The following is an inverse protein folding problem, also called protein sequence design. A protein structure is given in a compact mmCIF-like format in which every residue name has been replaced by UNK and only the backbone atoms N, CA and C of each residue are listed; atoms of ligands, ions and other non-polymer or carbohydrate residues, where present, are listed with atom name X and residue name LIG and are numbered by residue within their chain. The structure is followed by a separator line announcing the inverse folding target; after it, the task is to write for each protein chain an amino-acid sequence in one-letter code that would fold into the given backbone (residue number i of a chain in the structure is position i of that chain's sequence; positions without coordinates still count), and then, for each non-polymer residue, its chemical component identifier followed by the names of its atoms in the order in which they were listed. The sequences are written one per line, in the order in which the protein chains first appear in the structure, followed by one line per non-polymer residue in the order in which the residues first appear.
data_IF_058457018868
#
_entry.id   IF_058457018868
#
_cell.length_a   1.000
_cell.length_b   1.000
_cell.length_c   1.000
_cell.angle_alpha   90.00
_cell.angle_beta   90.00
_cell.angle_gamma   90.00
#
_symmetry.space_group_name_H-M   'P 1'
#
loop_
_entity.id
_entity.type
_entity.pdbx_description
1 polymer ?
#
# COMPACT_ATOMS: atom_id res chain seq x y z
N UNK A 1 -42.99 14.24 72.47
CA UNK A 1 -44.14 14.52 71.32
C UNK A 1 -43.26 15.44 70.28
N UNK A 2 -42.90 14.76 68.84
CA UNK A 2 -42.81 14.78 67.68
C UNK A 2 -41.83 14.37 67.39
N UNK A 3 -42.01 13.23 66.64
CA UNK A 3 -41.09 11.83 65.56
C UNK A 3 -40.66 13.02 64.33
N UNK A 4 -39.46 12.94 63.73
CA UNK A 4 -39.04 13.47 62.29
C UNK A 4 -38.26 12.13 61.85
N UNK A 5 -38.93 11.93 60.81
CA UNK A 5 -38.46 10.41 60.01
C UNK A 5 -37.92 10.99 59.09
N UNK A 6 -36.49 11.05 58.77
CA UNK A 6 -35.87 11.68 57.58
C UNK A 6 -35.53 10.96 57.16
N UNK A 7 -35.98 10.81 55.81
CA UNK A 7 -35.76 9.73 54.64
C UNK A 7 -34.77 10.04 54.04
N UNK A 8 -33.41 9.03 54.16
CA UNK A 8 -32.34 9.36 53.31
C UNK A 8 -32.62 8.82 52.03
N UNK A 9 -32.68 9.97 50.79
CA UNK A 9 -32.83 9.23 49.47
C UNK A 9 -31.59 8.80 48.78
N UNK A 10 -31.29 8.01 48.42
CA UNK A 10 -30.10 7.34 48.11
C UNK A 10 -30.33 7.46 46.91
N UNK A 11 -29.29 8.23 46.29
CA UNK A 11 -29.35 8.72 44.51
C UNK A 11 -28.29 7.46 43.67
N UNK A 12 -28.98 6.74 42.84
CA UNK A 12 -27.95 5.81 42.59
C UNK A 12 -27.72 5.96 41.51
N UNK A 13 -26.19 6.52 41.34
CA UNK A 13 -25.10 7.28 39.99
C UNK A 13 -25.16 5.61 39.09
N UNK A 14 -26.24 5.68 38.21
CA UNK A 14 -26.16 4.37 36.87
C UNK A 14 -24.88 4.97 36.08
N UNK A 15 -23.78 5.02 36.03
CA UNK A 15 -22.65 4.83 35.49
C UNK A 15 -22.72 4.05 34.18
N UNK A 16 -23.57 4.47 32.84
CA UNK A 16 -23.58 3.90 31.53
C UNK A 16 -21.92 3.75 30.78
N UNK A 17 -21.04 2.67 31.23
CA UNK A 17 -20.23 2.43 30.47
C UNK A 17 -20.13 1.99 28.98
N UNK A 18 -20.30 3.28 28.34
CA UNK A 18 -20.25 3.21 26.52
C UNK A 18 -19.03 2.33 26.18
N UNK A 19 -19.40 0.94 26.33
CA UNK A 19 -18.07 0.44 25.30
C UNK A 19 -18.25 0.79 23.85
N UNK A 20 -17.45 1.47 23.59
CA UNK A 20 -16.74 1.53 22.02
C UNK A 20 -17.01 0.37 21.52
N UNK A 21 -17.55 -0.15 20.70
CA UNK A 21 -17.34 -1.21 19.60
C UNK A 21 -16.48 -0.75 18.59
N UNK A 22 -15.33 -1.02 18.67
CA UNK A 22 -14.22 -0.70 17.39
C UNK A 22 -14.66 -1.52 16.40
N UNK A 23 -15.95 -1.24 15.26
CA UNK A 23 -16.52 -1.99 14.52
C UNK A 23 -15.25 -2.20 13.42
N UNK A 24 -14.36 -3.47 13.95
CA UNK A 24 -12.99 -3.53 12.58
C UNK A 24 -14.16 -3.82 11.35
N UNK A 25 -13.65 -2.90 10.66
CA UNK A 25 -14.19 -2.70 9.15
C UNK A 25 -13.59 -3.91 8.67
N UNK A 26 -14.67 -4.77 8.40
CA UNK A 26 -14.72 -5.80 7.11
C UNK A 26 -14.04 -5.83 6.02
N UNK A 27 -12.80 -6.74 5.46
CA UNK A 27 -12.23 -6.77 4.20
C UNK A 27 -13.77 -6.96 3.27
N UNK A 28 -14.11 -5.96 2.56
CA UNK A 28 -14.94 -6.47 1.54
C UNK A 28 -14.27 -7.33 0.14
N UNK A 29 -12.79 -6.87 0.06
CA UNK A 29 -12.10 -7.54 -0.93
C UNK A 29 -11.24 -7.88 -0.77
N UNK A 30 -10.21 -9.10 -0.96
CA UNK A 30 -8.94 -9.14 -0.46
C UNK A 30 -8.25 -9.50 -1.68
N UNK A 31 -6.84 -9.28 -1.42
CA UNK A 31 -6.21 -9.45 -2.90
C UNK A 31 -5.30 -10.59 -3.17
N UNK A 32 -5.71 -10.85 -4.54
CA UNK A 32 -5.23 -12.54 -4.95
C UNK A 32 -3.35 -12.12 -5.29
N UNK A 33 -2.70 -12.64 -4.43
CA UNK A 33 -1.35 -12.70 -5.13
C UNK A 33 -0.76 -13.41 -5.75
N UNK A 34 -1.53 -14.38 -6.06
CA UNK A 34 -1.15 -15.35 -7.41
C UNK A 34 -1.24 -14.58 -8.68
N UNK A 35 -2.30 -13.70 -8.71
CA UNK A 35 -2.65 -12.98 -10.09
C UNK A 35 -2.58 -11.75 -9.64
N UNK A 36 -1.40 -11.19 -8.84
CA UNK A 36 -1.11 -9.56 -8.55
C UNK A 36 0.46 -9.96 -8.98
N UNK A 37 1.34 -8.59 -9.61
CA UNK A 37 2.32 -7.95 -9.77
C UNK A 37 2.49 -7.02 -9.55
N UNK A 38 3.63 -6.12 -9.07
CA UNK A 38 4.41 -5.15 -9.28
C UNK A 38 5.52 -5.11 -9.86
N UNK A 39 5.88 -4.27 -10.44
CA UNK A 39 7.02 -4.15 -11.10
C UNK A 39 7.75 -3.07 -10.66
N UNK A 40 9.45 -3.27 -11.22
CA UNK A 40 9.50 -1.02 -10.80
C UNK A 40 11.01 -1.23 -11.69
N UNK A 41 11.44 -0.47 -12.32
CA UNK A 41 12.50 -0.80 -12.90
C UNK A 41 13.63 0.40 -12.77
N UNK A 42 15.33 -0.01 -12.36
CA UNK A 42 16.34 0.61 -12.14
C UNK A 42 16.80 0.81 -13.40
N UNK A 43 17.86 1.86 -12.93
CA UNK A 43 18.23 2.39 -14.54
C UNK A 43 20.03 2.80 -13.77
N UNK A 44 21.09 1.73 -14.37
CA UNK A 44 22.81 2.32 -13.58
C UNK A 44 23.57 2.05 -14.69
N UNK A 45 24.45 2.74 -14.60
CA UNK A 45 25.71 3.35 -15.56
C UNK A 45 24.90 3.60 -16.75
N UNK A 46 24.02 4.45 -16.63
CA UNK A 46 23.40 5.78 -18.02
C UNK A 46 22.67 4.49 -18.54
N UNK A 47 22.54 3.54 -19.38
CA UNK A 47 22.11 2.98 -20.31
C UNK A 47 21.09 1.35 -19.67
N UNK A 48 21.64 0.44 -18.61
CA UNK A 48 21.62 -0.63 -18.10
C UNK A 48 20.12 -0.28 -17.33
N UNK A 49 19.28 -1.06 -18.17
CA UNK A 49 17.74 -1.18 -17.52
C UNK A 49 18.02 -2.42 -16.73
N UNK A 50 17.18 -2.66 -15.71
CA UNK A 50 16.81 -3.83 -15.22
C UNK A 50 15.40 -3.68 -14.50
N UNK A 51 14.66 -4.87 -14.60
CA UNK A 51 13.63 -5.03 -14.34
C UNK A 51 13.19 -5.68 -12.86
N UNK A 52 12.69 -5.21 -11.84
CA UNK A 52 12.49 -5.76 -10.39
C UNK A 52 11.31 -6.02 -10.07
N UNK A 53 11.15 -6.88 -8.80
CA UNK A 53 9.55 -7.09 -8.45
C UNK A 53 9.44 -7.42 -6.70
N UNK A 54 8.61 -7.17 -6.20
CA UNK A 54 8.74 -7.71 -4.88
C UNK A 54 7.02 -8.29 -5.00
N UNK A 55 7.56 -9.92 -4.43
CA UNK A 55 7.08 -11.19 -4.00
C UNK A 55 5.80 -11.66 -3.41
N UNK A 56 5.77 -10.74 -2.18
CA UNK A 56 5.19 -10.90 -1.30
C UNK A 56 4.34 -9.40 -0.93
N UNK A 57 3.06 -9.23 -1.68
CA UNK A 57 2.35 -8.07 -1.40
C UNK A 57 0.82 -8.60 -0.44
N UNK A 58 -0.01 -7.86 0.08
CA UNK A 58 -1.30 -7.81 1.16
C UNK A 58 -1.91 -6.80 0.59
N UNK A 59 -3.14 -6.84 0.59
CA UNK A 59 -4.09 -5.84 -0.23
C UNK A 59 -5.42 -6.49 0.46
N UNK A 60 -6.19 -5.21 0.43
CA UNK A 60 -7.91 -4.95 0.93
C UNK A 60 -8.48 -3.97 0.83
N UNK A 61 -9.47 -4.05 0.43
CA UNK A 61 -10.41 -2.67 0.19
C UNK A 61 -11.57 -3.19 1.49
N UNK A 62 -12.16 -2.12 2.19
CA UNK A 62 -13.39 -2.03 2.90
C UNK A 62 -14.32 -1.61 2.58
N UNK A 63 -15.03 -2.04 3.13
CA UNK A 63 -16.94 -1.83 2.50
C UNK A 63 -17.00 -0.10 2.78
N UNK A 64 -16.06 0.58 3.16
CA UNK A 64 -16.20 2.13 3.02
C UNK A 64 -15.49 2.82 1.86
N UNK A 65 -14.55 1.95 0.87
CA UNK A 65 -13.93 2.34 -0.01
C UNK A 65 -12.66 2.55 0.36
N UNK A 66 -11.77 2.20 1.66
CA UNK A 66 -10.36 2.64 1.70
C UNK A 66 -9.52 1.01 1.38
N UNK A 67 -9.29 1.50 0.03
CA UNK A 67 -8.18 0.30 -0.59
C UNK A 67 -6.61 0.43 -0.06
N UNK A 68 -6.24 -0.53 0.81
CA UNK A 68 -4.40 -0.79 1.25
C UNK A 68 -4.24 -2.11 0.51
N UNK A 69 -2.83 -1.51 0.21
CA UNK A 69 -1.83 -2.40 -0.16
C UNK A 69 -0.67 -2.12 0.38
N UNK A 70 0.06 -3.32 0.99
CA UNK A 70 1.16 -4.00 1.89
C UNK A 70 2.54 -4.69 0.71
N UNK A 71 3.11 -3.93 1.01
CA UNK A 71 4.24 -4.69 0.48
C UNK A 71 5.56 -4.54 1.26
N UNK A 72 5.55 -6.24 1.48
CA UNK A 72 7.38 -6.60 2.20
C UNK A 72 8.18 -5.97 1.20
N UNK A 73 8.90 -5.27 2.20
CA UNK A 73 10.32 -5.07 1.34
C UNK A 73 11.14 -5.83 1.51
N UNK A 74 11.56 -6.81 2.02
CA UNK A 74 11.87 -8.00 2.62
C UNK A 74 11.92 -8.97 0.90
N UNK A 75 11.13 -9.10 0.45
CA UNK A 75 10.27 -9.89 -0.45
C UNK A 75 11.01 -8.97 -1.84
N UNK A 76 12.06 -8.16 -2.23
CA UNK A 76 12.62 -7.60 -3.49
C UNK A 76 13.24 -8.84 -3.87
N UNK A 77 12.96 -8.64 -5.34
CA UNK A 77 13.47 -10.02 -6.12
C UNK A 77 14.05 -9.23 -7.45
N UNK A 78 15.80 -9.58 -7.46
CA UNK A 78 16.76 -8.96 -8.50
C UNK A 78 16.97 -9.94 -9.41
N UNK A 79 16.93 -11.37 -8.82
CA UNK A 79 17.79 -12.36 -9.58
C UNK A 79 19.27 -12.10 -9.31
N UNK A 80 19.46 -11.56 -8.42
CA UNK A 80 20.79 -11.40 -7.98
C UNK A 80 20.66 -11.54 -6.11
N UNK A 81 21.20 -12.94 -5.63
CA UNK A 81 20.75 -12.60 -4.19
C UNK A 81 21.62 -11.41 -3.00
N UNK A 82 22.94 -11.31 -3.63
CA UNK A 82 23.69 -10.13 -2.69
C UNK A 82 23.35 -8.88 -3.13
N UNK A 83 22.20 -8.60 -4.11
CA UNK A 83 21.88 -7.68 -4.33
C UNK A 83 20.61 -7.44 -3.69
N UNK A 84 19.73 -8.54 -3.72
CA UNK A 84 18.28 -8.00 -2.66
C UNK A 84 18.67 -8.11 -1.26
N UNK A 85 19.87 -8.72 -0.26
CA UNK A 85 20.33 -8.78 0.75
C UNK A 85 20.72 -6.85 0.67
N UNK A 86 21.55 -6.37 -0.20
CA UNK A 86 21.67 -4.73 -0.07
C UNK A 86 21.09 -3.95 0.13
N UNK A 87 20.11 -4.17 -0.97
CA UNK A 87 18.68 -3.20 -1.57
C UNK A 87 17.85 -3.42 0.46
N UNK A 88 17.53 -4.57 0.75
CA UNK A 88 17.20 -4.46 1.89
C UNK A 88 17.85 -3.81 2.89
N UNK A 89 18.75 -4.04 3.07
CA UNK A 89 19.89 -3.73 4.60
C UNK A 89 20.61 -2.03 4.32
N UNK A 90 20.23 -2.00 3.21
CA UNK A 90 21.39 -0.26 2.29
C UNK A 90 19.95 0.81 1.81
N UNK A 91 19.63 0.18 1.77
CA UNK A 91 18.13 0.95 0.93
C UNK A 91 16.94 1.22 1.50
N UNK A 92 16.47 -0.14 1.96
CA UNK A 92 15.09 0.09 2.19
C UNK A 92 14.97 0.05 4.39
N UNK A 93 16.81 -0.83 4.25
CA UNK A 93 16.21 -0.76 5.66
C UNK A 93 15.56 -1.44 6.50
N UNK A 94 15.00 -2.62 6.00
CA UNK A 94 14.12 -3.58 6.36
C UNK A 94 14.01 -3.92 8.06
N UNK A 95 15.38 -3.49 8.33
CA UNK A 95 14.81 -4.11 9.73
C UNK A 95 14.34 -2.85 10.90
N UNK A 96 13.95 -1.56 10.09
CA UNK A 96 13.37 -0.37 10.60
C UNK A 96 12.31 -0.23 9.62
N UNK A 97 12.05 -0.25 8.26
CA UNK A 97 10.84 -0.29 7.72
C UNK A 97 10.68 -1.24 7.12
N UNK A 98 9.82 -2.43 7.41
CA UNK A 98 9.51 -3.93 6.91
C UNK A 98 9.12 -3.78 5.60
N UNK A 99 8.09 -2.74 5.25
CA UNK A 99 6.89 -2.45 4.65
C UNK A 99 6.68 -1.22 3.76
N UNK A 100 6.47 -1.29 2.63
CA UNK A 100 5.70 -0.21 2.04
C UNK A 100 4.20 -0.17 2.29
N UNK A 101 3.37 1.01 1.93
CA UNK A 101 2.15 0.91 1.80
C UNK A 101 1.10 1.97 0.78
N UNK A 102 0.49 1.29 -0.16
CA UNK A 102 -0.16 2.39 -0.61
C UNK A 102 -1.35 2.30 -0.27
N UNK A 103 -1.82 3.74 -0.22
CA UNK A 103 -3.43 3.28 -0.09
C UNK A 103 -4.06 4.34 -1.06
N UNK A 104 -5.86 4.80 -1.30
CA UNK A 104 -6.35 5.26 -2.01
C UNK A 104 -7.96 4.97 -1.51
N UNK A 105 -8.86 6.11 -1.64
CA UNK A 105 -10.04 5.98 -1.44
C UNK A 105 -11.20 5.26 -2.91
N UNK A 106 -11.77 4.70 -2.86
CA UNK A 106 -12.15 3.93 -4.17
C UNK A 106 -13.58 4.48 -3.84
N UNK A 107 -14.45 4.32 -4.86
CA UNK A 107 -15.90 4.89 -5.13
C UNK A 107 -16.83 3.52 -5.33
N UNK A 108 -16.89 3.01 -3.99
CA UNK A 108 -17.43 1.13 -4.55
C UNK A 108 -18.41 1.14 -5.43
N UNK A 109 -19.82 2.16 -5.29
CA UNK A 109 -20.42 1.88 -5.89
C UNK A 109 -20.23 2.44 -7.45
N UNK A 110 -19.13 2.75 -7.88
CA UNK A 110 -18.66 3.13 -9.20
C UNK A 110 -18.07 1.76 -9.61
N UNK A 111 -17.53 1.39 -8.88
CA UNK A 111 -16.88 -0.41 -9.43
C UNK A 111 -17.76 -1.55 -9.30
N UNK A 112 -19.14 -1.38 -8.55
CA UNK A 112 -20.15 -2.19 -8.36
C UNK A 112 -21.16 -1.98 -9.89
N UNK A 113 -21.02 -0.76 -10.34
CA UNK A 113 -21.36 -0.48 -11.79
C UNK A 113 -21.09 -0.65 -13.15
N UNK A 114 -19.58 -1.37 -12.68
CA UNK A 114 -19.29 -1.65 -13.64
C UNK A 114 -19.72 -3.27 -14.41
N UNK A 115 -20.24 -3.56 -15.53
CA UNK A 115 -20.58 -5.26 -15.88
C UNK A 115 -19.24 -6.04 -16.46
N UNK A 116 -19.23 -7.47 -15.63
CA UNK A 116 -18.57 -8.03 -15.96
C UNK A 116 -17.72 -8.56 -17.25
N UNK A 117 -16.44 -8.25 -17.20
CA UNK A 117 -15.32 -8.21 -18.16
C UNK A 117 -15.53 -6.62 -19.32
N UNK A 118 -16.32 -5.53 -18.75
CA UNK A 118 -15.83 -4.14 -18.90
C UNK A 118 -14.77 -3.69 -18.26
N UNK A 119 -14.27 -2.42 -18.75
CA UNK A 119 -13.36 -1.46 -18.04
C UNK A 119 -13.87 -0.25 -18.13
N UNK A 120 -12.51 -0.05 -16.98
CA UNK A 120 -13.23 1.41 -17.34
C UNK A 120 -11.72 2.42 -16.55
N UNK A 121 -11.42 3.01 -17.18
CA UNK A 121 -10.00 4.12 -17.11
C UNK A 121 -10.42 5.67 -15.78
N UNK A 122 -9.68 5.55 -15.05
CA UNK A 122 -9.78 6.09 -14.28
C UNK A 122 -8.22 7.00 -13.75
N UNK A 123 -8.10 8.30 -13.25
CA UNK A 123 -7.27 8.65 -12.25
C UNK A 123 -7.07 8.88 -10.94
N UNK A 124 -6.37 8.20 -9.98
CA UNK A 124 -6.40 8.00 -9.04
C UNK A 124 -5.27 8.55 -8.57
N UNK A 125 -5.99 8.86 -7.06
CA UNK A 125 -4.65 9.88 -6.04
C UNK A 125 -4.35 8.62 -5.19
N UNK A 126 -2.88 8.08 -5.09
CA UNK A 126 -2.11 7.24 -4.54
C UNK A 126 -1.39 8.29 -3.04
N UNK A 127 -1.45 7.68 -2.46
CA UNK A 127 -0.83 7.83 -1.01
C UNK A 127 0.03 6.55 -0.84
N UNK A 128 1.49 6.89 -1.28
CA UNK A 128 2.77 6.35 -0.96
C UNK A 128 3.34 6.46 0.33
N UNK A 129 3.50 5.34 1.62
CA UNK A 129 3.93 5.53 2.83
C UNK A 129 5.36 4.58 2.52
N UNK A 130 6.33 5.40 2.43
CA UNK A 130 7.74 4.30 2.20
C UNK A 130 9.14 4.94 3.00
N UNK A 131 9.64 4.07 4.29
CA UNK A 131 11.12 4.61 4.49
C UNK A 131 10.83 5.82 5.33
N UNK A 132 9.67 5.61 6.06
CA UNK A 132 9.11 7.19 7.18
C UNK A 132 8.63 7.63 6.52
N UNK A 133 8.46 8.36 5.13
CA UNK A 133 8.22 9.52 4.08
C UNK A 133 7.05 9.32 3.48
N UNK A 134 5.95 10.36 3.09
CA UNK A 134 4.78 10.12 2.52
C UNK A 134 4.61 10.68 1.23
N UNK A 135 4.43 10.11 -0.20
CA UNK A 135 3.95 10.79 -1.08
C UNK A 135 2.84 10.32 -2.02
N UNK A 136 2.24 11.66 -2.09
CA UNK A 136 1.33 11.32 -3.43
C UNK A 136 1.65 11.10 -4.83
N UNK A 137 0.61 10.74 -4.91
CA UNK A 137 0.96 9.80 -6.69
C UNK A 137 -0.49 10.23 -7.58
N UNK A 138 -0.25 11.20 -8.69
CA UNK A 138 -1.72 10.47 -9.81
C UNK A 138 -1.31 9.44 -10.61
N UNK A 139 -1.60 8.52 -10.74
CA UNK A 139 -1.91 7.67 -11.03
C UNK A 139 -3.42 6.97 -11.93
N UNK A 140 -3.08 7.35 -13.35
CA UNK A 140 -3.84 6.65 -14.16
C UNK A 140 -4.06 5.22 -14.55
N UNK A 141 -4.93 4.94 -14.10
CA UNK A 141 -5.74 3.19 -13.84
C UNK A 141 -6.37 2.69 -14.92
N UNK A 142 -6.24 1.49 -15.33
CA UNK A 142 -7.59 0.57 -15.35
C UNK A 142 -8.24 0.01 -14.71
N UNK A 143 -9.04 -0.19 -14.47
CA UNK A 143 -9.85 -1.48 -13.93
C UNK A 143 -10.80 -2.20 -14.44
N UNK A 144 -10.48 -3.43 -14.43
CA UNK A 144 -11.17 -4.25 -15.51
C UNK A 144 -12.26 -5.24 -14.40
N UNK A 145 -13.45 -5.33 -14.79
CA UNK A 145 -14.35 -6.07 -13.49
C UNK A 145 -14.01 -7.08 -14.25
N UNK A 146 -14.34 -8.41 -13.70
CA UNK A 146 -13.93 -10.18 -12.89
C UNK A 146 -14.91 -10.36 -12.83
N UNK A 147 -15.71 -11.83 -13.18
CA UNK A 147 -16.74 -12.75 -12.42
C UNK A 147 -16.48 -12.88 -10.98
N UNK A 148 -15.02 -12.83 -10.25
CA UNK A 148 -14.84 -13.29 -8.94
C UNK A 148 -14.30 -11.75 -8.70
N UNK A 149 -14.31 -10.85 -9.16
CA UNK A 149 -13.52 -9.48 -8.52
C UNK A 149 -12.92 -8.24 -9.64
N UNK A 150 -12.07 -7.93 -9.17
CA UNK A 150 -11.58 -6.71 -10.20
C UNK A 150 -10.32 -6.82 -10.13
N UNK A 151 -9.17 -6.14 -11.22
CA UNK A 151 -8.24 -6.21 -11.98
C UNK A 151 -8.00 -4.37 -11.93
N UNK A 152 -7.26 -4.17 -10.91
CA UNK A 152 -6.57 -3.00 -11.31
C UNK A 152 -5.16 -3.31 -11.86
N UNK A 153 -4.75 -2.28 -12.61
CA UNK A 153 -3.61 -2.40 -13.65
C UNK A 153 -3.27 -0.54 -13.81
N UNK A 154 -1.86 -0.44 -13.76
CA UNK A 154 -1.49 1.26 -14.42
C UNK A 154 -1.50 1.17 -15.97
N UNK A 155 -2.26 2.18 -16.00
CA UNK A 155 -2.36 2.45 -18.03
C UNK A 155 -0.81 3.28 -18.71
N UNK A 156 0.09 3.74 -17.38
CA UNK A 156 1.67 4.13 -17.85
C UNK A 156 2.06 4.10 -16.68
N UNK A 157 3.73 3.77 -16.75
CA UNK A 157 4.58 3.29 -15.62
C UNK A 157 4.25 4.68 -14.57
N UNK A 158 4.18 4.99 -13.77
CA UNK A 158 4.24 5.69 -12.45
C UNK A 158 5.74 6.14 -12.02
N UNK A 159 6.44 7.32 -12.04
CA UNK A 159 7.81 7.59 -11.70
C UNK A 159 7.72 8.32 -10.35
N UNK A 160 8.70 7.06 -9.68
CA UNK A 160 8.29 7.71 -8.10
C UNK A 160 10.30 7.83 -7.89
N UNK A 161 10.21 8.82 -7.36
CA UNK A 161 12.15 9.50 -7.15
C UNK A 161 12.59 9.17 -5.91
N UNK A 162 13.76 8.85 -5.67
CA UNK A 162 14.12 8.75 -4.13
C UNK A 162 14.05 10.10 -3.76
N UNK A 163 13.92 11.02 -3.99
CA UNK A 163 13.87 12.17 -3.40
C UNK A 163 12.39 12.27 -2.07
N UNK A 164 11.15 11.55 -3.28
CA UNK A 164 10.15 11.99 -2.45
C UNK A 164 9.59 10.89 -1.38
N UNK A 165 10.77 9.67 -1.20
CA UNK A 165 10.56 8.75 -0.92
C UNK A 165 11.62 8.51 0.18
N UNK A 166 12.51 9.60 0.65
CA UNK A 166 13.89 9.73 1.49
C UNK A 166 14.65 8.54 0.99
N UNK A 167 15.24 8.08 -0.30
CA UNK A 167 15.98 7.12 -0.65
C UNK A 167 17.01 7.43 -1.37
N UNK A 168 17.43 8.75 -1.05
CA UNK A 168 18.77 9.48 -2.05
C UNK A 168 19.81 8.75 -1.44
N UNK A 169 19.96 8.59 0.13
CA UNK A 169 21.22 8.07 0.64
C UNK A 169 21.31 6.53 0.20
N UNK A 170 20.85 5.68 0.62
CA UNK A 170 20.69 4.18 0.05
C UNK A 170 20.74 4.36 -1.22
N UNK A 171 20.47 4.82 -2.22
CA UNK A 171 20.43 4.77 -3.51
C UNK A 171 22.29 5.40 -3.98
N UNK A 172 22.72 5.99 -2.93
CA UNK A 172 24.11 6.51 -3.07
C UNK A 172 25.28 5.06 -2.92
N UNK A 173 24.25 5.05 -1.34
CA UNK A 173 25.44 3.72 -0.81
C UNK A 173 25.73 2.23 -1.79
N UNK A 174 24.27 2.09 -2.71
CA UNK A 174 24.43 1.14 -3.53
C UNK A 174 24.92 1.28 -4.27
N UNK A 175 25.30 2.25 -5.09
CA UNK A 175 26.34 3.09 -6.42
C UNK A 175 27.46 2.77 -5.98
N UNK A 176 28.24 3.18 -5.05
CA UNK A 176 29.13 3.06 -4.36
C UNK A 176 29.57 1.89 -4.15
N UNK A 177 28.75 1.19 -3.18
CA UNK A 177 29.55 -0.55 -3.12
C UNK A 177 28.97 -1.22 -4.44
N UNK A 178 28.60 -1.18 -5.55
CA UNK A 178 28.64 -1.57 -6.72
C UNK A 178 29.81 -0.97 -7.55
N UNK A 179 30.53 0.04 -7.16
CA UNK A 179 31.40 0.83 -8.15
C UNK A 179 31.08 1.12 -9.52
N UNK A 180 29.87 1.79 -9.35
CA UNK A 180 28.43 2.03 -10.39
C UNK A 180 29.00 3.40 -10.75
N UNK A 181 29.50 4.38 -11.90
CA UNK A 181 29.07 5.74 -12.00
C UNK A 181 28.19 6.73 -11.81
N UNK A 182 26.80 6.05 -12.29
CA UNK A 182 25.30 6.62 -11.67
C UNK A 182 24.29 5.26 -11.28
N UNK A 183 23.45 5.66 -10.90
CA UNK A 183 21.93 4.69 -10.62
C UNK A 183 21.08 5.94 -10.41
N UNK A 184 20.23 5.72 -11.32
CA UNK A 184 18.69 6.75 -11.43
C UNK A 184 18.30 6.55 -10.50
N UNK A 185 17.56 8.16 -9.78
CA UNK A 185 17.04 8.07 -8.83
C UNK A 185 15.33 8.37 -9.21
N UNK A 186 15.02 8.00 -10.51
CA UNK A 186 13.76 7.81 -10.87
C UNK A 186 13.28 6.75 -11.08
N UNK A 187 12.38 5.98 -10.93
CA UNK A 187 12.23 4.65 -10.87
C UNK A 187 10.93 4.49 -11.08
N UNK A 188 10.87 3.95 -12.48
CA UNK A 188 9.29 3.86 -12.74
C UNK A 188 8.84 2.53 -12.42
N UNK A 189 7.64 2.50 -12.06
CA UNK A 189 6.99 1.23 -11.60
C UNK A 189 5.21 1.21 -12.26
N UNK A 190 5.41 -0.10 -12.18
CA UNK A 190 4.10 -0.98 -13.05
C UNK A 190 3.06 -2.04 -12.12
N UNK A 191 1.81 -1.79 -12.31
CA UNK A 191 1.29 -2.87 -11.50
C UNK A 191 -0.14 -3.75 -11.94
N UNK A 192 -0.58 -4.89 -11.46
CA UNK A 192 -1.75 -5.27 -11.98
C UNK A 192 -1.73 -6.10 -10.77
N UNK A 193 -3.04 -5.66 -10.14
CA UNK A 193 -3.05 -6.59 -9.19
C UNK A 193 -4.74 -6.67 -9.05
N UNK A 194 -4.78 -7.99 -8.77
CA UNK A 194 -6.58 -8.69 -8.42
C UNK A 194 -7.12 -8.68 -7.21
N UNK A 195 -8.29 -8.14 -6.83
CA UNK A 195 -8.99 -7.58 -5.73
C UNK A 195 -9.86 -9.45 -6.13
N UNK A 196 -10.53 -10.23 -5.06
CA UNK A 196 -11.72 -10.92 -5.16
C UNK A 196 -12.69 -10.77 -4.21
N UNK A 197 -13.58 -10.74 -4.03
CA UNK A 197 -14.56 -10.88 -2.93
C UNK A 197 -14.67 -11.80 -1.72
N UNK A 198 -14.95 -11.21 -0.37
CA UNK A 198 -14.61 -12.19 0.75
C UNK A 198 -15.91 -13.15 0.57
#
# INVERSE_FOLDING_TARGET
MLNNNLRLVQLAVFSIAALAFSASASAQWSLDLDNSQLSFVTVKAEHIAEVHSFSRLEGQIDAAGNARISIDLSSVETGIAIRNERMQSMLFETGLYPQAAVSAAINTDALSAIAVGEEMALDAQLTLSLHGAEAVISAPLRVTRQADGVRVSTLSPLIITAESVGLVAGVESLREIAGLPSISRAVPVTFSVKFVAD
#
